data_IF_575138647523
#
_entry.id   IF_575138647523
#
_cell.length_a   1.000
_cell.length_b   1.000
_cell.length_c   1.000
_cell.angle_alpha   90.00
_cell.angle_beta   90.00
_cell.angle_gamma   90.00
#
_symmetry.space_group_name_H-M   'P 1'
#
loop_
_entity.id
_entity.type
_entity.pdbx_description
1 polymer ?
#
# COMPACT_ATOMS: atom_id res chain seq x y z
N UNK A 1 -44.72 -18.87 4.44
CA UNK A 1 -44.03 -18.44 3.02
C UNK A 1 -43.30 -17.31 3.42
N UNK A 2 -44.24 -16.08 3.39
CA UNK A 2 -43.83 -14.33 3.21
C UNK A 2 -42.92 -14.54 4.68
N UNK A 3 -42.89 -14.89 5.96
CA UNK A 3 -41.73 -15.13 7.34
C UNK A 3 -40.65 -16.06 7.11
N UNK A 4 -40.52 -16.76 5.95
CA UNK A 4 -39.71 -17.68 5.59
C UNK A 4 -38.66 -17.41 4.43
N UNK A 5 -39.20 -16.49 3.65
CA UNK A 5 -38.50 -15.50 2.81
C UNK A 5 -37.82 -14.15 3.54
N UNK A 6 -38.51 -13.74 4.29
CA UNK A 6 -37.52 -12.87 5.33
C UNK A 6 -36.55 -13.38 6.10
N UNK A 7 -36.53 -14.50 6.23
CA UNK A 7 -35.43 -15.02 7.43
C UNK A 7 -34.59 -15.47 6.44
N UNK A 8 -34.57 -15.95 5.12
CA UNK A 8 -33.65 -16.72 4.26
C UNK A 8 -33.05 -15.07 3.63
N UNK A 9 -33.82 -14.25 3.16
CA UNK A 9 -33.10 -13.04 2.90
C UNK A 9 -32.42 -12.33 4.12
N UNK A 10 -32.77 -12.13 5.17
CA UNK A 10 -31.73 -12.00 6.14
C UNK A 10 -30.37 -12.27 6.72
N UNK A 11 -30.56 -13.68 6.31
CA UNK A 11 -29.46 -14.56 6.09
C UNK A 11 -28.52 -14.44 5.17
N UNK A 12 -28.95 -14.11 4.18
CA UNK A 12 -28.13 -13.81 3.01
C UNK A 12 -27.29 -12.38 2.92
N UNK A 13 -28.20 -11.38 3.71
CA UNK A 13 -27.68 -10.26 3.91
C UNK A 13 -26.13 -10.13 5.09
N UNK A 14 -26.17 -11.24 5.88
CA UNK A 14 -25.37 -11.47 6.90
C UNK A 14 -24.19 -12.04 6.45
N UNK A 15 -24.46 -12.63 5.11
CA UNK A 15 -23.63 -13.82 4.76
C UNK A 15 -22.59 -12.80 3.63
N UNK A 16 -23.40 -11.88 3.37
CA UNK A 16 -22.42 -10.74 2.37
C UNK A 16 -21.26 -10.66 3.34
N UNK A 17 -19.79 -10.70 2.40
CA UNK A 17 -18.98 -10.87 2.81
C UNK A 17 -18.40 -9.06 2.69
N UNK A 18 -18.41 -8.60 4.35
CA UNK A 18 -17.50 -7.19 4.46
C UNK A 18 -16.59 -6.44 3.70
N UNK A 19 -16.50 -5.84 2.84
CA UNK A 19 -15.43 -5.24 2.28
C UNK A 19 -14.12 -5.22 2.89
N UNK A 20 -13.24 -5.05 2.76
CA UNK A 20 -11.57 -4.75 3.28
C UNK A 20 -11.84 -3.70 4.20
N UNK A 21 -11.19 -3.52 5.17
CA UNK A 21 -11.18 -1.85 5.67
C UNK A 21 -9.63 -1.22 5.35
N UNK A 22 -10.11 -0.34 4.77
CA UNK A 22 -8.92 0.47 4.29
C UNK A 22 -8.38 1.31 5.61
N UNK A 23 -7.83 0.79 6.57
CA UNK A 23 -7.23 1.54 7.76
C UNK A 23 -6.06 2.02 7.76
N UNK A 24 -5.13 0.97 6.80
CA UNK A 24 -3.89 1.81 6.64
C UNK A 24 -3.41 2.74 6.21
N UNK A 25 -2.58 3.71 6.46
CA UNK A 25 -2.47 4.60 5.81
C UNK A 25 -0.96 4.42 4.54
N UNK A 26 -1.65 4.93 3.28
CA UNK A 26 -0.49 4.19 2.13
C UNK A 26 -0.13 5.88 1.61
N UNK A 27 0.98 5.48 0.81
CA UNK A 27 0.85 7.01 -0.55
C UNK A 27 0.57 6.73 -1.28
N UNK A 28 -0.55 7.54 -2.11
CA UNK A 28 -1.32 7.54 -3.30
C UNK A 28 -0.67 8.60 -4.25
N UNK A 29 -0.05 9.26 -3.95
CA UNK A 29 0.81 10.01 -5.15
C UNK A 29 2.11 10.20 -4.57
N UNK A 30 2.98 10.79 -5.45
CA UNK A 30 4.53 11.64 -5.30
C UNK A 30 4.43 12.51 -6.48
N UNK A 31 5.26 13.43 -6.02
CA UNK A 31 5.59 14.29 -6.91
C UNK A 31 7.02 14.67 -7.04
N UNK A 32 8.47 14.09 -7.52
CA UNK A 32 8.03 13.42 -8.50
C UNK A 32 7.46 12.24 -9.02
N UNK A 33 7.11 11.60 -9.57
CA UNK A 33 6.44 10.35 -9.54
C UNK A 33 7.60 9.72 -9.68
N UNK A 34 6.67 8.39 -9.11
CA UNK A 34 7.61 7.24 -8.79
C UNK A 34 8.46 6.66 -10.51
N UNK A 35 9.47 6.56 -10.79
CA UNK A 35 10.13 6.18 -11.72
C UNK A 35 10.39 7.35 -12.93
N UNK A 36 9.61 8.41 -12.77
CA UNK A 36 10.02 9.37 -13.43
C UNK A 36 11.44 9.48 -13.78
N UNK A 37 11.17 10.06 -15.15
CA UNK A 37 12.63 11.11 -15.95
C UNK A 37 12.13 11.82 -15.98
N UNK A 38 12.84 13.08 -15.13
CA UNK A 38 12.18 15.02 -15.43
C UNK A 38 13.56 15.57 -16.83
N UNK A 39 12.76 16.11 -17.45
CA UNK A 39 13.82 16.53 -18.35
C UNK A 39 14.00 18.36 -17.57
N UNK A 40 13.71 18.81 -16.34
CA UNK A 40 14.04 19.56 -15.59
C UNK A 40 14.10 18.81 -14.11
N UNK A 41 15.19 19.73 -13.53
CA UNK A 41 15.08 19.09 -11.53
C UNK A 41 14.08 20.02 -11.17
N UNK A 42 13.72 19.26 -10.26
CA UNK A 42 12.65 19.34 -9.41
C UNK A 42 13.25 20.13 -8.09
N UNK A 43 12.20 21.43 -7.94
CA UNK A 43 12.99 22.20 -6.78
C UNK A 43 12.27 21.83 -5.51
N UNK A 44 11.11 20.83 -5.37
CA UNK A 44 10.79 20.14 -3.98
C UNK A 44 9.94 18.51 -4.71
N UNK A 45 10.02 17.69 -3.45
CA UNK A 45 9.45 16.27 -3.55
C UNK A 45 8.17 16.73 -2.27
N UNK A 46 6.95 16.49 -3.13
CA UNK A 46 5.41 16.23 -2.45
C UNK A 46 5.09 14.70 -2.53
N UNK A 47 4.73 14.10 -1.07
CA UNK A 47 4.11 12.73 -0.77
C UNK A 47 2.49 13.88 -0.29
N UNK A 48 1.82 12.40 -1.05
CA UNK A 48 0.57 12.59 -0.39
C UNK A 48 -0.33 11.14 -0.14
N UNK A 49 -0.96 11.11 1.18
CA UNK A 49 -1.17 9.89 1.38
C UNK A 49 -2.55 9.66 2.13
N UNK A 50 -3.44 8.76 2.15
CA UNK A 50 -4.45 8.53 1.86
C UNK A 50 -5.03 9.19 3.39
N UNK A 51 -4.59 9.05 4.49
CA UNK A 51 -4.68 9.72 6.40
C UNK A 51 -3.80 10.98 6.71
N UNK A 52 -4.62 11.42 7.15
CA UNK A 52 -4.04 12.46 7.63
C UNK A 52 -2.67 12.45 8.68
N UNK A 53 -1.47 13.30 8.36
CA UNK A 53 -0.30 13.21 8.88
C UNK A 53 -0.02 13.79 10.37
N UNK A 54 0.84 13.15 11.35
CA UNK A 54 1.31 14.04 12.16
C UNK A 54 2.73 14.90 12.20
N UNK A 55 2.41 16.24 12.28
CA UNK A 55 3.41 16.76 11.76
C UNK A 55 4.67 16.88 12.56
N UNK A 56 4.97 16.44 13.63
CA UNK A 56 6.05 15.89 14.44
C UNK A 56 6.81 14.73 14.06
N UNK A 57 6.07 13.85 13.78
CA UNK A 57 6.97 12.60 13.17
C UNK A 57 7.08 12.06 11.73
N UNK A 58 6.67 13.40 11.07
CA UNK A 58 7.28 13.11 9.53
C UNK A 58 8.76 12.93 9.19
N UNK A 59 9.65 11.94 7.99
CA UNK A 59 10.53 12.75 7.73
C UNK A 59 10.59 12.14 6.39
N UNK A 60 11.15 13.15 5.20
CA UNK A 60 11.45 12.52 3.97
C UNK A 60 13.06 12.96 3.68
N UNK A 61 13.84 11.88 2.88
CA UNK A 61 15.09 12.08 2.58
C UNK A 61 15.26 11.75 0.94
N UNK A 62 15.92 12.67 0.60
CA UNK A 62 16.34 12.39 -0.73
C UNK A 62 17.99 12.23 -0.18
N UNK A 63 18.20 11.57 -1.63
CA UNK A 63 19.97 10.67 -1.88
C UNK A 63 19.88 10.87 -3.18
N UNK A 64 21.24 10.89 -3.42
CA UNK A 64 21.68 10.41 -4.65
C UNK A 64 22.11 8.87 -5.24
N UNK A 65 22.65 8.33 -6.71
CA UNK A 65 23.11 7.39 -6.77
C UNK A 65 24.62 6.46 -5.63
N UNK A 66 24.79 7.60 -4.89
CA UNK A 66 25.96 7.20 -4.13
C UNK A 66 25.14 6.75 -2.39
N UNK A 67 23.78 7.35 -2.45
CA UNK A 67 23.61 7.12 -1.22
C UNK A 67 23.50 8.56 -0.10
N UNK A 68 24.18 9.66 -0.85
CA UNK A 68 24.34 10.75 -0.43
C UNK A 68 23.55 11.59 -0.23
N UNK A 69 22.88 12.20 0.99
CA UNK A 69 21.74 12.59 1.12
C UNK A 69 21.79 14.25 0.66
N UNK A 70 20.71 14.83 0.16
CA UNK A 70 20.85 16.17 -0.87
C UNK A 70 19.87 17.05 0.69
N UNK A 71 20.86 17.89 0.59
CA UNK A 71 20.20 18.98 1.70
C UNK A 71 18.88 19.79 1.63
N UNK A 72 18.02 19.40 2.53
CA UNK A 72 16.49 19.97 2.33
C UNK A 72 15.57 20.79 3.18
N UNK A 73 14.86 21.59 3.08
CA UNK A 73 14.23 21.68 4.16
C UNK A 73 13.34 20.47 5.57
N UNK A 74 12.97 20.99 6.48
CA UNK A 74 12.34 20.47 6.87
C UNK A 74 10.39 19.93 6.12
N UNK A 75 10.00 18.82 6.42
CA UNK A 75 9.12 18.61 6.45
C UNK A 75 8.15 19.53 6.52
N UNK A 76 7.07 20.39 5.55
CA UNK A 76 5.87 20.63 5.79
C UNK A 76 4.97 19.91 5.28
N UNK A 77 3.90 19.89 6.32
CA UNK A 77 2.83 19.09 6.30
C UNK A 77 1.30 20.38 5.88
N UNK A 78 0.49 19.39 5.42
CA UNK A 78 -0.93 19.92 5.07
C UNK A 78 -1.54 18.74 4.81
N UNK A 79 -2.15 18.47 5.93
CA UNK A 79 -3.36 17.28 6.19
C UNK A 79 -2.92 15.78 5.70
N UNK A 80 -2.86 15.79 4.30
CA UNK A 80 -2.51 14.08 4.26
C UNK A 80 -1.72 14.29 3.52
N UNK A 81 -0.76 15.79 3.02
CA UNK A 81 0.28 15.76 2.03
C UNK A 81 1.74 16.41 3.03
N UNK A 82 2.71 16.20 2.58
CA UNK A 82 4.31 16.46 3.22
C UNK A 82 5.15 16.78 2.07
N UNK A 83 5.71 17.74 2.42
CA UNK A 83 6.71 18.58 1.26
C UNK A 83 7.91 19.03 1.92
N UNK A 84 9.16 18.30 1.30
CA UNK A 84 10.18 18.97 1.38
C UNK A 84 10.67 19.57 -0.10
N UNK A 85 11.30 20.84 0.46
CA UNK A 85 12.45 22.41 -0.52
C UNK A 85 13.63 21.51 -0.72
N UNK A 86 13.86 21.51 -1.54
CA UNK A 86 15.54 21.30 -1.98
C UNK A 86 16.21 22.30 -1.81
N UNK A 87 17.66 22.29 -1.23
CA UNK A 87 18.08 23.61 -0.78
C UNK A 87 18.94 23.65 -2.35
N UNK A 88 19.46 22.60 -3.41
CA UNK A 88 20.43 22.64 -4.13
C UNK A 88 19.56 22.43 -5.53
N UNK A 89 19.90 22.71 -6.80
CA UNK A 89 19.63 22.04 -7.82
C UNK A 89 19.94 21.09 -8.20
N UNK A 90 19.57 20.12 -8.50
CA UNK A 90 19.31 18.27 -8.76
C UNK A 90 20.67 18.74 -10.52
N UNK A 91 21.53 17.63 -10.29
CA UNK A 91 22.28 17.44 -11.46
C UNK A 91 21.37 16.44 -11.93
N UNK A 92 22.34 15.91 -13.26
CA UNK A 92 21.62 14.87 -13.80
C UNK A 92 22.11 13.40 -13.32
N UNK A 93 21.09 12.53 -13.09
CA UNK A 93 21.27 11.06 -12.36
C UNK A 93 20.16 10.58 -11.88
N UNK A 94 20.39 9.69 -10.82
CA UNK A 94 19.17 8.63 -10.13
C UNK A 94 19.06 9.00 -8.76
N UNK A 95 18.17 9.41 -8.09
CA UNK A 95 17.80 9.91 -6.78
C UNK A 95 16.63 8.98 -6.01
N UNK A 96 17.23 8.67 -5.25
CA UNK A 96 16.26 7.86 -3.97
C UNK A 96 15.23 9.45 -3.09
N UNK A 97 13.91 8.85 -3.13
CA UNK A 97 13.44 9.65 -1.88
C UNK A 97 12.87 8.53 -0.53
N UNK A 98 13.19 8.74 0.39
CA UNK A 98 12.67 7.83 1.52
C UNK A 98 11.91 8.45 2.45
N UNK A 99 11.02 7.54 2.74
CA UNK A 99 9.80 8.48 3.87
C UNK A 99 9.33 7.55 5.11
N UNK A 100 9.45 8.40 6.25
CA UNK A 100 8.77 7.72 7.08
C UNK A 100 7.75 8.75 7.69
N UNK A 101 6.22 8.44 7.58
CA UNK A 101 5.51 9.37 8.18
C UNK A 101 4.23 8.56 9.17
N UNK A 102 4.04 9.60 10.10
CA UNK A 102 3.13 8.74 11.41
C UNK A 102 1.37 9.54 10.72
N UNK A 103 0.58 8.83 10.70
CA UNK A 103 -0.53 9.33 10.47
C UNK A 103 -1.33 9.76 12.16
N UNK A 104 -2.10 10.60 12.14
CA UNK A 104 -2.93 10.89 13.47
C UNK A 104 -3.51 10.03 14.30
N UNK A 105 -3.95 8.41 13.62
CA UNK A 105 -4.38 7.81 14.77
C UNK A 105 -3.09 6.75 15.23
N UNK A 106 -1.79 7.29 14.79
CA UNK A 106 -0.92 6.96 15.93
C UNK A 106 0.39 5.70 14.84
N UNK A 107 -0.55 5.50 13.24
CA UNK A 107 0.47 4.28 12.71
C UNK A 107 1.91 5.26 11.65
N UNK A 108 2.34 4.24 12.20
CA UNK A 108 3.77 4.56 11.41
C UNK A 108 3.99 4.19 9.59
N UNK A 109 4.33 4.48 8.63
CA UNK A 109 4.54 3.93 7.08
C UNK A 109 5.07 4.54 6.82
N UNK A 110 6.28 3.44 5.95
CA UNK A 110 7.74 3.52 5.61
C UNK A 110 7.44 3.25 4.24
N UNK A 111 9.04 4.13 3.17
CA UNK A 111 8.48 3.49 1.75
C UNK A 111 10.44 4.25 1.19
N UNK A 112 10.10 4.00 0.40
CA UNK A 112 11.23 4.37 -0.95
C UNK A 112 10.78 4.45 -2.29
N UNK A 113 10.97 5.48 -3.33
CA UNK A 113 10.91 5.47 -4.52
C UNK A 113 11.93 5.99 -5.03
N UNK A 114 12.42 5.82 -6.46
CA UNK A 114 13.61 6.51 -7.57
C UNK A 114 12.71 7.40 -8.33
N UNK A 115 13.35 8.62 -8.73
CA UNK A 115 13.30 9.15 -9.93
C UNK A 115 14.41 9.52 -10.79
N UNK A 116 14.32 9.99 -11.79
CA UNK A 116 15.62 10.41 -12.65
C UNK A 116 15.66 12.21 -13.37
N UNK A 117 17.12 12.72 -12.93
CA UNK A 117 16.76 14.09 -13.36
C UNK A 117 17.94 13.97 -14.43
N UNK A 118 16.77 13.67 -16.64
CA UNK A 118 17.68 14.18 -17.25
C UNK A 118 17.44 15.88 -18.53
N UNK A 119 17.78 16.89 -17.16
CA UNK A 119 17.93 17.53 -17.86
C UNK A 119 18.71 18.54 -18.72
N UNK A 120 18.87 18.65 -20.37
CA UNK A 120 19.22 19.02 -20.99
C UNK A 120 20.49 19.84 -20.49
N UNK A 121 19.83 20.88 -20.09
CA UNK A 121 20.83 22.54 -19.25
C UNK A 121 21.63 22.40 -18.49
N UNK A 122 21.53 21.06 -17.40
CA UNK A 122 22.26 21.32 -16.29
C UNK A 122 23.87 21.21 -17.04
N UNK A 123 24.91 21.58 -16.04
CA UNK A 123 25.77 21.57 -16.36
C UNK A 123 26.28 20.45 -16.23
N UNK A 124 27.14 20.15 -17.59
CA UNK A 124 27.48 18.63 -18.24
C UNK A 124 28.61 18.25 -17.30
N UNK A 125 28.48 17.50 -16.49
CA UNK A 125 30.20 16.55 -15.65
C UNK A 125 30.38 16.44 -16.75
N UNK A 126 31.67 16.68 -17.02
CA UNK A 126 32.46 16.71 -18.16
C UNK A 126 32.49 15.21 -19.17
N UNK A 127 31.98 15.80 -19.81
CA UNK A 127 31.83 14.46 -21.12
C UNK A 127 33.48 14.17 -21.75
N UNK A 128 33.77 12.89 -21.45
CA UNK A 128 35.06 12.96 -22.09
C UNK A 128 34.42 11.82 -23.66
N UNK A 129 34.96 12.62 -24.35
CA UNK A 129 34.52 12.43 -25.97
C UNK A 129 34.98 11.05 -26.53
N UNK A 130 33.06 10.65 -26.86
CA UNK A 130 32.66 9.24 -27.60
C UNK A 130 33.97 9.30 -28.68
N UNK A 131 34.96 7.65 -28.45
CA UNK A 131 35.37 6.74 -29.12
C UNK A 131 34.48 5.76 -30.30
N UNK A 132 34.14 5.98 -31.37
CA UNK A 132 33.53 5.48 -32.71
C UNK A 132 33.69 3.42 -32.41
N UNK A 133 32.23 3.21 -32.66
CA UNK A 133 31.92 2.01 -33.38
C UNK A 133 32.67 0.70 -33.49
N UNK A 134 32.39 -0.17 -33.18
CA UNK A 134 33.36 -1.39 -33.77
C UNK A 134 32.20 -2.34 -33.55
N UNK A 135 31.50 -3.01 -34.75
CA UNK A 135 30.94 -4.56 -34.80
C UNK A 135 30.85 -4.64 -36.19
N UNK A 136 30.69 -6.20 -36.56
CA UNK A 136 30.58 -7.26 -35.90
C UNK A 136 31.49 -8.20 -35.84
N UNK A 137 31.51 -9.33 -34.96
CA UNK A 137 31.81 -10.67 -35.74
C UNK A 137 31.41 -11.90 -34.97
N UNK A 138 31.44 -12.99 -35.58
CA UNK A 138 30.18 -14.32 -35.60
C UNK A 138 30.10 -15.16 -34.67
N UNK A 139 29.51 -15.91 -34.30
CA UNK A 139 29.06 -16.85 -33.48
C UNK A 139 29.02 -17.86 -35.10
N UNK A 140 29.02 -19.08 -34.04
CA UNK A 140 29.38 -20.23 -32.75
C UNK A 140 29.92 -21.36 -33.21
N UNK A 141 30.07 -22.44 -32.23
CA UNK A 141 29.10 -23.31 -31.98
C UNK A 141 29.18 -23.71 -30.40
N UNK A 142 27.80 -24.53 -30.04
CA UNK A 142 27.27 -25.07 -28.88
C UNK A 142 28.88 -26.34 -28.19
N UNK A 143 27.73 -26.14 -26.94
CA UNK A 143 27.64 -27.77 -26.14
C UNK A 143 27.22 -27.40 -24.78
N UNK A 144 26.14 -27.74 -24.24
CA UNK A 144 25.81 -28.18 -22.73
C UNK A 144 26.55 -28.22 -21.55
N UNK A 145 25.70 -27.60 -20.47
CA UNK A 145 25.05 -28.69 -19.91
C UNK A 145 24.05 -27.68 -18.48
N UNK A 146 22.79 -28.44 -18.49
CA UNK A 146 22.02 -27.69 -17.52
C UNK A 146 22.43 -29.25 -16.06
N UNK A 147 22.13 -28.07 -15.20
CA UNK A 147 21.40 -28.90 -14.01
C UNK A 147 20.14 -28.81 -13.71
N UNK A 148 19.08 -29.04 -13.94
CA UNK A 148 17.88 -29.24 -13.25
C UNK A 148 18.01 -29.64 -11.49
N UNK A 149 17.08 -28.14 -11.46
CA UNK A 149 17.02 -28.10 -9.79
C UNK A 149 15.21 -28.02 -9.59
N UNK A 150 14.95 -29.48 -9.53
CA UNK A 150 13.37 -29.05 -9.26
C UNK A 150 13.60 -28.87 -7.90
N UNK A 151 12.99 -27.84 -7.27
CA UNK A 151 12.49 -27.65 -6.06
C UNK A 151 10.84 -27.42 -5.82
N UNK A 152 10.51 -28.31 -5.11
CA UNK A 152 8.93 -28.72 -5.09
C UNK A 152 8.34 -28.00 -4.19
N UNK A 153 6.92 -27.48 -4.27
CA UNK A 153 6.00 -26.84 -3.46
C UNK A 153 6.20 -27.64 -2.02
N UNK A 154 6.67 -27.06 -0.93
CA UNK A 154 6.18 -27.05 0.23
C UNK A 154 4.90 -26.86 0.95
N UNK A 155 3.55 -27.52 0.69
CA UNK A 155 2.35 -27.25 1.35
C UNK A 155 2.62 -27.39 2.80
N UNK A 156 1.81 -26.79 3.74
CA UNK A 156 1.69 -26.71 4.63
C UNK A 156 2.26 -26.56 6.20
N UNK A 157 1.53 -25.45 7.04
CA UNK A 157 1.19 -25.07 8.24
C UNK A 157 0.93 -23.80 8.97
N UNK A 158 -0.37 -23.63 9.11
CA UNK A 158 -1.42 -24.48 10.19
C UNK A 158 -0.71 -23.51 11.61
N UNK A 159 -1.08 -22.24 12.16
CA UNK A 159 -1.21 -22.26 13.47
C UNK A 159 -1.95 -20.56 13.71
N UNK A 160 -3.48 -20.59 13.97
CA UNK A 160 -4.06 -20.61 15.50
C UNK A 160 -2.82 -19.92 16.18
N UNK A 161 -3.41 -19.05 17.14
CA UNK A 161 -4.76 -18.33 17.19
C UNK A 161 -4.58 -16.94 17.84
N UNK A 162 -5.20 -15.91 17.42
CA UNK A 162 -5.06 -14.78 18.68
C UNK A 162 -6.47 -14.04 17.59
N UNK A 163 -7.79 -14.60 17.50
CA UNK A 163 -8.64 -14.31 17.13
C UNK A 163 -9.95 -15.50 17.59
N UNK A 164 -10.75 -14.64 18.83
CA UNK A 164 -11.92 -15.09 19.76
C UNK A 164 -12.59 -15.17 18.46
N UNK A 165 -13.17 -16.29 17.88
CA UNK A 165 -14.04 -16.38 16.83
C UNK A 165 -15.31 -15.40 16.93
N UNK A 166 -15.09 -14.19 15.96
CA UNK A 166 -16.32 -13.60 15.87
C UNK A 166 -17.58 -14.40 14.86
N UNK A 167 -17.16 -15.88 14.75
CA UNK A 167 -18.19 -17.27 14.79
C UNK A 167 -19.20 -17.36 15.69
N UNK A 168 -18.87 -16.82 16.87
CA UNK A 168 -19.35 -17.27 18.04
C UNK A 168 -20.22 -16.10 18.31
N UNK A 169 -20.02 -14.80 17.85
CA UNK A 169 -21.02 -13.18 18.13
C UNK A 169 -21.97 -13.67 16.63
N UNK A 170 -21.96 -13.81 15.23
CA UNK A 170 -22.94 -14.36 14.47
C UNK A 170 -23.75 -14.87 14.63
N UNK A 171 -23.59 -16.26 15.39
CA UNK A 171 -24.56 -17.49 15.80
C UNK A 171 -25.42 -17.01 17.37
N UNK A 172 -24.27 -16.24 18.03
CA UNK A 172 -24.93 -15.85 19.07
C UNK A 172 -26.37 -14.87 18.78
N UNK A 173 -25.95 -13.48 17.74
CA UNK A 173 -26.96 -13.07 17.28
C UNK A 173 -28.55 -14.02 16.66
N UNK A 174 -27.44 -14.50 15.66
CA UNK A 174 -28.91 -15.37 14.96
C UNK A 174 -29.55 -16.56 15.95
N UNK A 175 -29.05 -17.17 17.00
CA UNK A 175 -29.61 -17.84 18.13
C UNK A 175 -30.89 -16.86 19.11
N UNK A 176 -30.18 -15.81 19.51
CA UNK A 176 -30.71 -14.87 20.18
C UNK A 176 -32.19 -14.09 19.49
N UNK A 177 -31.99 -13.66 17.96
CA UNK A 177 -33.10 -13.59 17.19
C UNK A 177 -34.39 -14.58 17.13
N UNK A 178 -33.72 -15.25 16.80
CA UNK A 178 -34.52 -16.91 16.86
C UNK A 178 -35.68 -17.12 17.58
N UNK A 179 -34.66 -17.12 19.27
CA UNK A 179 -35.24 -17.42 20.24
C UNK A 179 -36.55 -16.33 20.62
N UNK A 180 -36.10 -15.01 20.54
CA UNK A 180 -36.93 -14.08 20.59
C UNK A 180 -37.90 -13.80 19.68
N UNK A 181 -38.17 -14.56 18.29
CA UNK A 181 -39.05 -14.85 17.53
C UNK A 181 -39.79 -15.60 18.01
N UNK A 182 -39.35 -17.14 18.46
CA UNK A 182 -40.04 -18.18 18.72
C UNK A 182 -40.95 -17.96 20.18
N UNK A 183 -40.48 -17.35 21.56
CA UNK A 183 -41.06 -16.32 22.29
C UNK A 183 -41.98 -15.93 22.13
N UNK A 184 -42.01 -14.58 21.14
CA UNK A 184 -43.44 -13.87 20.79
C UNK A 184 -44.22 -14.48 20.26
N UNK A 185 -44.02 -15.51 19.16
CA UNK A 185 -44.84 -16.01 18.35
C UNK A 185 -45.71 -17.07 19.34
N UNK A 186 -44.88 -17.61 20.53
CA UNK A 186 -45.94 -18.42 21.73
C UNK A 186 -46.65 -17.79 22.61
N UNK A 187 -46.31 -16.70 22.85
CA UNK A 187 -46.79 -15.76 23.59
C UNK A 187 -48.33 -15.45 22.71
N UNK A 188 -48.23 -14.96 21.37
CA UNK A 188 -49.45 -14.42 20.81
C UNK A 188 -50.36 -15.00 20.82
N UNK A 189 -50.19 -17.00 20.08
CA UNK A 189 -50.82 -18.09 20.10
C UNK A 189 -51.13 -18.27 21.50
N UNK A 190 -50.77 -18.39 22.68
CA UNK A 190 -51.16 -18.12 23.86
C UNK A 190 -52.73 -17.57 24.31
N UNK A 191 -52.11 -16.11 23.92
CA UNK A 191 -53.24 -15.00 24.01
C UNK A 191 -54.07 -15.52 23.26
N UNK A 192 -54.52 -15.75 22.20
CA UNK A 192 -55.30 -15.84 20.67
C UNK A 192 -56.13 -16.98 21.24
N UNK A 193 -55.44 -18.25 22.00
CA UNK A 193 -55.82 -19.34 22.39
C UNK A 193 -56.43 -19.07 23.27
N UNK A 194 -57.13 -17.89 24.57
CA UNK A 194 -57.58 -17.66 26.08
C UNK A 194 -58.80 -16.43 25.30
N UNK A 195 -59.14 -16.42 24.18
CA UNK A 195 -60.39 -15.39 24.02
C UNK A 195 -61.56 -16.76 23.30
#
# INVERSE_FOLDING_TARGET
MRRLLLVLAAVCVVLLPAGPALAHNQLVSAKPDRNAVLRKAPTAVTLAFLQRLNPDFTTIVVSDAAKRPIPASAPTIKAKSATVTLDQALGNGAYQVAYRVVSVDGHTVQGKYTFTVADPSAPAADAAPSAAASAPEAAPPASASAPTVAVAPAAGSGGAADGMPIALIGLGVVLAAGAGYLYVSRRRRAVAART
#
